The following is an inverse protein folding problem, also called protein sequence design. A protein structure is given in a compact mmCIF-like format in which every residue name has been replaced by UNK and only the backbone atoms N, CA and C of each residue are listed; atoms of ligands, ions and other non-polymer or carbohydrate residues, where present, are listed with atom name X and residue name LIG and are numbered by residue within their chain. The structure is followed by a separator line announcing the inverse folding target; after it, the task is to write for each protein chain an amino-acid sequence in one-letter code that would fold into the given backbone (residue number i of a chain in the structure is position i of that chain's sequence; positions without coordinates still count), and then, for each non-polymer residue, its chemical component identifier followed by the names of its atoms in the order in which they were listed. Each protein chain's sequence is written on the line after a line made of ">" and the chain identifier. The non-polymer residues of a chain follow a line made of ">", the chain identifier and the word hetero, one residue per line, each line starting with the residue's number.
data_IF_789619788555
#
_entry.id   IF_789619788555
#
_cell.length_a   1.000
_cell.length_b   1.000
_cell.length_c   1.000
_cell.angle_alpha   90.00
_cell.angle_beta   90.00
_cell.angle_gamma   90.00
#
_symmetry.space_group_name_H-M   'P 1'
#
loop_
_entity.id
_entity.type
_entity.pdbx_description
1 polymer ?
#
# COMPACT_ATOMS: atom_id res chain seq x y z
N UNK A 1 -25.99 43.08 35.66
CA UNK A 1 -24.72 42.87 34.33
C UNK A 1 -24.03 41.52 34.86
N UNK A 2 -23.99 40.84 34.16
CA UNK A 2 -23.19 39.14 34.39
C UNK A 2 -22.37 38.96 33.07
N UNK A 3 -21.04 39.62 33.27
CA UNK A 3 -20.02 39.18 32.34
C UNK A 3 -19.78 37.31 32.29
N UNK A 4 -20.42 36.95 31.06
CA UNK A 4 -19.56 35.63 30.30
C UNK A 4 -18.94 35.86 29.84
N UNK A 5 -17.61 35.18 30.85
CA UNK A 5 -16.30 34.69 30.19
C UNK A 5 -16.55 33.34 29.27
N UNK A 6 -16.03 33.59 27.62
CA UNK A 6 -16.19 32.71 26.98
C UNK A 6 -14.73 31.93 27.31
N UNK A 7 -14.50 30.94 27.92
CA UNK A 7 -13.27 30.16 28.07
C UNK A 7 -13.35 29.75 26.40
N UNK A 8 -12.51 29.58 25.85
CA UNK A 8 -12.03 29.11 24.38
C UNK A 8 -11.29 28.58 24.91
N UNK A 9 -11.00 27.28 25.14
CA UNK A 9 -10.54 26.35 25.46
C UNK A 9 -9.61 25.61 23.78
N UNK A 10 -8.31 26.12 23.65
CA UNK A 10 -7.54 25.50 22.21
C UNK A 10 -6.87 24.27 22.20
N UNK A 11 -7.86 23.27 22.12
CA UNK A 11 -7.07 22.21 21.90
C UNK A 11 -5.82 22.25 20.90
N UNK A 12 -4.55 22.59 21.33
CA UNK A 12 -3.76 22.02 20.69
C UNK A 12 -3.46 21.06 20.13
N UNK A 13 -4.04 19.99 19.47
CA UNK A 13 -3.73 18.69 18.88
C UNK A 13 -2.37 18.80 18.47
N UNK A 14 -1.60 18.55 19.41
CA UNK A 14 -0.31 17.84 18.91
C UNK A 14 0.12 17.22 17.70
N UNK A 15 -0.48 16.92 16.69
CA UNK A 15 -0.06 16.23 15.66
C UNK A 15 0.92 15.56 15.97
N UNK A 16 0.46 13.91 16.16
CA UNK A 16 1.98 12.93 16.28
C UNK A 16 2.51 12.88 14.86
N UNK A 17 3.86 13.86 14.67
CA UNK A 17 4.38 13.59 13.40
C UNK A 17 4.99 12.76 12.70
N UNK A 18 4.31 12.10 11.99
CA UNK A 18 4.36 10.70 11.22
C UNK A 18 5.88 10.91 10.37
N UNK A 19 6.86 11.69 10.48
CA UNK A 19 7.55 11.98 9.59
C UNK A 19 8.31 10.48 9.22
N UNK A 20 8.83 10.55 7.83
CA UNK A 20 9.98 9.49 7.13
C UNK A 20 10.93 9.08 8.14
N UNK A 21 11.59 9.63 9.60
CA UNK A 21 12.68 9.62 9.91
C UNK A 21 12.37 9.07 11.11
N UNK A 22 11.07 9.19 11.94
CA UNK A 22 10.65 8.86 13.06
C UNK A 22 9.95 7.98 12.35
N UNK A 23 9.51 7.75 11.46
CA UNK A 23 8.03 5.98 11.70
C UNK A 23 9.86 4.93 11.17
N UNK A 24 11.08 5.52 10.31
CA UNK A 24 12.24 4.63 10.20
C UNK A 24 12.52 4.09 11.80
N UNK A 25 12.94 4.72 12.29
CA UNK A 25 13.15 5.01 13.70
C UNK A 25 12.49 4.46 14.96
N UNK A 26 11.55 4.60 14.75
CA UNK A 26 10.32 3.80 15.53
C UNK A 26 9.77 1.50 14.83
N UNK A 27 9.98 1.63 13.98
CA UNK A 27 9.82 0.55 13.34
C UNK A 27 11.49 -0.16 13.96
N UNK A 28 12.54 0.57 13.63
CA UNK A 28 13.67 0.01 13.98
C UNK A 28 14.05 -0.83 16.02
N UNK A 29 13.11 0.38 16.20
CA UNK A 29 12.78 -1.14 17.36
C UNK A 29 12.32 -2.11 17.61
N UNK A 30 11.91 -2.64 16.69
CA UNK A 30 11.43 -4.50 16.22
C UNK A 30 12.78 -4.84 15.73
N UNK A 31 13.41 -4.30 14.67
CA UNK A 31 14.81 -4.71 13.99
C UNK A 31 16.14 -4.20 14.63
N UNK A 32 16.28 -4.51 15.90
CA UNK A 32 17.60 -3.81 16.34
C UNK A 32 18.89 -4.26 15.89
N UNK A 33 19.33 -5.76 15.53
CA UNK A 33 20.21 -6.38 14.89
C UNK A 33 20.36 -6.07 12.94
N UNK A 34 18.89 -5.47 12.59
CA UNK A 34 18.75 -5.16 11.10
C UNK A 34 18.29 -3.92 11.17
N UNK A 35 18.40 -2.63 11.45
CA UNK A 35 17.67 -1.72 11.23
C UNK A 35 17.37 -1.21 9.81
N UNK A 36 15.92 -0.75 9.77
CA UNK A 36 15.70 -0.60 8.44
C UNK A 36 16.58 0.85 7.59
N UNK A 37 16.32 0.81 6.51
CA UNK A 37 16.84 1.84 5.25
C UNK A 37 15.65 2.90 4.99
N UNK A 38 16.06 3.97 4.36
CA UNK A 38 15.04 5.23 4.02
C UNK A 38 16.10 5.45 2.58
N UNK A 39 15.04 5.47 1.81
CA UNK A 39 15.71 6.28 0.49
C UNK A 39 14.77 7.16 -0.42
N UNK A 40 14.88 8.12 -0.73
CA UNK A 40 14.48 9.55 -1.12
C UNK A 40 14.05 9.38 -2.46
N UNK A 41 12.51 9.05 -3.02
CA UNK A 41 12.64 8.35 -4.49
C UNK A 41 12.38 10.72 -5.15
N UNK A 42 11.52 11.05 -4.29
CA UNK A 42 11.07 12.48 -4.86
C UNK A 42 10.77 13.92 -3.87
N UNK A 43 10.63 15.11 -4.05
CA UNK A 43 9.80 15.08 -2.54
C UNK A 43 9.43 15.11 -2.26
N UNK A 44 8.86 14.55 -1.10
CA UNK A 44 7.64 14.22 -0.06
C UNK A 44 7.37 12.93 -0.18
N UNK A 45 8.28 12.06 -0.95
CA UNK A 45 8.26 10.53 -1.22
C UNK A 45 9.97 9.73 -0.93
N UNK A 46 9.37 8.88 0.17
CA UNK A 46 10.33 8.24 0.48
C UNK A 46 9.80 6.36 0.33
N UNK A 47 11.01 5.76 0.34
CA UNK A 47 11.18 4.29 0.77
C UNK A 47 11.37 3.74 1.98
N UNK A 48 10.92 3.05 2.71
CA UNK A 48 11.64 2.47 3.63
C UNK A 48 11.54 1.13 3.34
N UNK A 49 12.71 0.40 4.29
CA UNK A 49 12.94 -1.47 3.68
C UNK A 49 13.07 -1.85 5.35
N UNK A 50 12.91 -2.70 5.70
CA UNK A 50 13.15 -3.97 6.75
C UNK A 50 12.85 -5.07 6.32
N UNK A 51 14.61 -6.02 6.59
CA UNK A 51 14.66 -7.40 6.50
C UNK A 51 15.17 -7.99 7.66
N UNK A 52 14.35 -8.84 8.71
CA UNK A 52 15.36 -9.44 9.61
C UNK A 52 14.26 -10.43 10.65
N UNK A 53 14.98 -10.17 12.03
CA UNK A 53 13.93 -10.75 13.25
C UNK A 53 13.30 -9.50 13.31
N UNK A 54 12.09 -9.61 13.82
CA UNK A 54 11.22 -8.79 14.24
C UNK A 54 11.43 -9.34 15.59
N UNK A 55 12.03 -8.61 16.64
CA UNK A 55 11.91 -8.90 17.71
C UNK A 55 10.50 -8.86 18.89
N UNK A 56 9.27 -8.30 18.34
CA UNK A 56 7.63 -7.97 18.86
C UNK A 56 6.98 -9.29 18.58
N UNK A 57 6.97 -9.86 17.23
CA UNK A 57 6.55 -11.21 17.09
C UNK A 57 8.01 -12.87 17.03
N UNK A 58 8.97 -12.26 17.39
CA UNK A 58 10.15 -13.40 17.29
C UNK A 58 10.15 -13.77 16.12
N UNK A 59 9.95 -13.68 14.87
CA UNK A 59 10.09 -14.03 13.52
C UNK A 59 10.49 -13.39 12.77
N UNK A 60 11.26 -13.92 11.51
CA UNK A 60 11.79 -13.13 10.21
C UNK A 60 10.41 -12.46 9.65
N UNK A 61 11.43 -11.13 9.00
CA UNK A 61 10.12 -10.42 8.23
C UNK A 61 10.68 -9.02 7.38
N UNK A 62 9.80 -8.91 6.17
CA UNK A 62 10.35 -8.24 5.35
C UNK A 62 9.09 -7.29 5.43
N UNK A 63 9.40 -5.65 5.70
CA UNK A 63 8.72 -5.02 5.31
C UNK A 63 9.14 -4.06 4.31
N UNK A 64 8.18 -3.34 4.36
CA UNK A 64 8.49 -2.37 3.05
C UNK A 64 7.17 -1.42 3.32
N UNK A 65 7.66 -0.04 3.15
CA UNK A 65 6.66 1.32 2.88
C UNK A 65 6.99 2.62 1.87
N UNK A 66 6.44 2.75 1.17
CA UNK A 66 6.12 4.36 0.69
C UNK A 66 5.35 5.03 1.63
N UNK A 67 6.44 6.12 1.96
CA UNK A 67 5.52 7.44 3.03
C UNK A 67 5.56 8.71 2.09
N UNK A 68 4.52 9.07 1.69
CA UNK A 68 3.73 10.36 0.81
C UNK A 68 3.33 11.75 1.90
N UNK A 69 4.07 12.64 1.59
CA UNK A 69 3.48 13.79 2.11
C UNK A 69 2.51 14.31 1.29
N UNK A 70 1.53 14.04 1.46
CA UNK A 70 0.40 14.99 0.09
C UNK A 70 0.51 16.12 -0.07
N UNK A 71 0.99 17.09 0.73
CA UNK A 71 1.11 18.78 0.55
C UNK A 71 2.82 19.10 -0.35
N UNK A 72 3.63 17.98 -0.23
CA UNK A 72 4.66 18.23 -0.54
C UNK A 72 5.21 17.73 -2.10
N UNK A 73 4.54 16.76 -1.96
CA UNK A 73 4.62 14.92 -3.04
C UNK A 73 4.28 15.67 -4.61
N UNK A 74 5.37 16.27 -6.02
CA UNK A 74 4.78 16.39 -7.46
C UNK A 74 4.26 15.33 -7.53
N UNK A 75 2.95 14.39 -7.42
CA UNK A 75 2.79 13.72 -7.84
C UNK A 75 1.39 13.53 -8.40
N UNK A 76 0.77 12.75 -9.25
CA UNK A 76 -0.44 12.04 -9.68
C UNK A 76 -0.50 10.80 -9.40
N UNK A 77 -1.92 10.27 -9.21
CA UNK A 77 -2.06 8.59 -8.52
C UNK A 77 -2.86 8.37 -9.66
N UNK A 78 -2.45 7.16 -10.13
CA UNK A 78 -3.42 6.44 -11.26
C UNK A 78 -4.23 5.62 -10.15
N UNK A 79 -5.04 5.26 -10.30
CA UNK A 79 -6.03 3.87 -9.83
C UNK A 79 -6.31 2.86 -11.12
N UNK A 80 -5.23 2.57 -11.41
CA UNK A 80 -5.58 1.40 -12.85
C UNK A 80 -6.11 0.57 -12.51
N UNK A 81 -6.60 0.15 -13.73
CA UNK A 81 -7.84 -1.37 -13.51
C UNK A 81 -7.66 -1.90 -14.93
N UNK A 82 -7.29 -3.11 -15.17
CA UNK A 82 -7.01 -3.96 -16.38
C UNK A 82 -7.81 -4.48 -16.96
N UNK A 83 -9.28 -5.09 -16.17
CA UNK A 83 -9.93 -5.67 -16.81
C UNK A 83 -9.35 -7.38 -16.77
N UNK A 84 -9.66 -7.99 -17.84
CA UNK A 84 -9.67 -9.40 -18.07
C UNK A 84 -8.06 -9.60 -18.58
N UNK A 85 -7.70 -8.01 -18.57
CA UNK A 85 -6.21 -8.26 -19.24
C UNK A 85 -5.39 -7.97 -17.82
N UNK A 86 -4.90 -9.19 -17.40
CA UNK A 86 -4.15 -8.34 -16.60
C UNK A 86 -3.06 -8.71 -16.57
N UNK A 87 -2.21 -7.49 -15.62
CA UNK A 87 -0.53 -7.45 -16.01
C UNK A 87 0.23 -7.56 -14.94
N UNK A 88 1.65 -7.69 -14.66
CA UNK A 88 2.63 -7.43 -14.05
C UNK A 88 2.73 -6.03 -13.68
N UNK A 89 2.73 -5.57 -12.24
CA UNK A 89 3.38 -4.57 -12.02
C UNK A 89 4.53 -3.53 -12.40
N UNK A 90 5.37 -4.17 -12.47
CA UNK A 90 6.51 -3.26 -12.86
C UNK A 90 6.28 -3.25 -14.86
N UNK A 91 5.56 -3.96 -15.12
CA UNK A 91 5.14 -3.62 -16.34
C UNK A 91 4.02 -2.55 -16.66
N UNK A 92 3.59 -2.34 -15.87
CA UNK A 92 2.34 -0.88 -15.52
C UNK A 92 3.67 -0.20 -15.16
N UNK A 93 4.06 -0.26 -14.20
CA UNK A 93 4.77 1.14 -13.56
C UNK A 93 5.51 1.48 -14.53
N UNK A 94 6.60 0.52 -15.79
CA UNK A 94 7.09 0.97 -16.44
C UNK A 94 6.57 1.95 -17.56
N UNK A 95 5.33 1.60 -18.18
CA UNK A 95 4.90 1.87 -19.35
C UNK A 95 4.69 3.51 -19.12
N UNK A 96 4.53 3.41 -17.63
CA UNK A 96 3.54 4.63 -17.27
C UNK A 96 4.45 6.00 -16.65
N UNK A 97 5.59 5.38 -16.55
CA UNK A 97 6.67 6.40 -15.71
C UNK A 97 6.92 6.96 -14.58
N UNK A 98 5.77 5.62 -13.53
CA UNK A 98 6.00 5.72 -11.90
C UNK A 98 6.80 5.52 -11.56
N UNK A 99 7.35 6.35 -10.64
CA UNK A 99 8.33 6.53 -9.61
C UNK A 99 8.59 4.95 -8.51
N UNK A 100 6.94 5.08 -8.18
CA UNK A 100 6.90 3.57 -7.56
C UNK A 100 5.12 3.07 -7.55
N UNK A 101 4.80 2.30 -7.79
CA UNK A 101 3.35 1.28 -7.68
C UNK A 101 3.29 -0.06 -6.93
N UNK A 102 1.87 0.08 -6.50
CA UNK A 102 1.57 -1.27 -5.46
C UNK A 102 0.31 -1.92 -6.13
N UNK A 103 0.22 -3.16 -6.07
CA UNK A 103 -1.18 -4.01 -6.37
C UNK A 103 -1.98 -3.65 -5.29
N UNK A 104 -3.10 -3.25 -5.62
CA UNK A 104 -4.52 -2.59 -5.28
C UNK A 104 -5.76 -3.50 -4.67
N UNK A 105 -6.74 -3.17 -5.38
CA UNK A 105 -8.15 -4.12 -4.71
C UNK A 105 -7.95 -5.79 -5.37
N UNK A 106 -8.89 -6.41 -4.58
CA UNK A 106 -8.98 -8.13 -5.11
C UNK A 106 -9.29 -7.49 -6.18
N UNK A 107 -9.07 -9.12 -7.32
CA UNK A 107 -9.71 -9.08 -8.08
C UNK A 107 -10.25 -11.06 -8.63
N UNK A 108 -11.16 -11.04 -9.61
CA UNK A 108 -11.12 -12.89 -9.85
C UNK A 108 -9.56 -13.24 -9.64
N UNK A 109 -9.44 -14.62 -9.16
CA UNK A 109 -8.10 -15.09 -9.59
C UNK A 109 -8.56 -16.68 -9.67
N UNK A 110 -9.67 -17.39 -9.51
CA UNK A 110 -9.92 -18.54 -9.39
C UNK A 110 -11.01 -19.00 -10.93
N UNK A 111 -11.38 -17.96 -11.48
CA UNK A 111 -12.53 -18.08 -12.42
C UNK A 111 -13.66 -18.74 -12.11
N UNK A 112 -14.04 -18.41 -10.96
CA UNK A 112 -15.45 -18.30 -10.30
C UNK A 112 -16.41 -17.68 -10.48
N UNK A 113 -16.19 -17.03 -11.14
CA UNK A 113 -17.87 -16.13 -12.12
C UNK A 113 -17.68 -14.73 -11.20
N UNK A 114 -16.91 -14.13 -10.63
CA UNK A 114 -17.32 -12.90 -10.13
C UNK A 114 -16.14 -11.76 -9.52
N UNK A 115 -16.44 -10.49 -10.10
CA UNK A 115 -15.66 -9.16 -9.14
C UNK A 115 -16.11 -9.65 -7.77
N UNK A 116 -14.99 -9.49 -6.71
CA UNK A 116 -15.18 -9.04 -5.53
C UNK A 116 -15.01 -7.84 -4.80
N UNK A 117 -14.48 -7.29 -5.98
CA UNK A 117 -13.92 -5.54 -5.59
C UNK A 117 -14.63 -4.39 -6.49
N UNK A 118 -15.05 -3.19 -5.88
CA UNK A 118 -15.81 -2.16 -6.41
C UNK A 118 -14.61 -1.30 -6.93
N UNK A 119 -14.46 -0.93 -8.10
CA UNK A 119 -13.59 -0.09 -8.77
C UNK A 119 -13.82 1.34 -9.29
N UNK A 120 -13.83 2.51 -9.27
CA UNK A 120 -14.44 3.66 -10.03
C UNK A 120 -12.77 4.44 -9.90
N UNK A 121 -12.91 4.99 -11.30
CA UNK A 121 -11.43 5.99 -11.50
C UNK A 121 -12.05 7.25 -12.60
N UNK A 122 -11.17 8.18 -12.44
CA UNK A 122 -11.58 9.65 -12.88
C UNK A 122 -13.29 9.95 -12.75
N UNK A 123 -13.80 9.34 -12.16
CA UNK A 123 -15.96 9.58 -12.00
C UNK A 123 -16.62 8.38 -12.82
N UNK A 124 -15.79 7.55 -13.31
CA UNK A 124 -16.27 6.45 -14.15
C UNK A 124 -16.07 5.12 -13.13
N UNK A 125 -17.18 4.37 -12.89
CA UNK A 125 -17.69 2.90 -12.54
C UNK A 125 -16.68 2.11 -13.63
N UNK A 126 -15.53 1.58 -13.38
CA UNK A 126 -15.03 0.35 -14.13
C UNK A 126 -15.18 -0.62 -14.14
N UNK A 127 -15.40 -1.40 -12.49
CA UNK A 127 -16.03 -2.83 -12.02
C UNK A 127 -16.87 -2.51 -10.89
N UNK A 128 -17.98 -3.65 -11.07
CA UNK A 128 -18.93 -3.61 -9.69
C UNK A 128 -18.39 -5.07 -9.18
N UNK A 129 -19.10 -5.33 -8.26
CA UNK A 129 -18.98 -6.88 -7.51
C UNK A 129 -20.10 -7.44 -7.73
N UNK A 130 -19.83 -8.65 -8.51
CA UNK A 130 -20.74 -9.73 -9.27
C UNK A 130 -21.21 -10.10 -8.31
N UNK A 131 -20.48 -10.96 -7.30
CA UNK A 131 -20.49 -12.60 -6.72
C UNK A 131 -21.71 -11.70 -5.84
N UNK A 132 -22.33 -13.20 -5.55
CA UNK A 132 -24.01 -12.70 -5.23
C UNK A 132 -23.15 -12.59 -3.33
N UNK A 133 -24.20 -11.77 -2.36
CA UNK A 133 -24.21 -11.62 -0.95
C UNK A 133 -23.44 -12.87 -0.35
N UNK A 134 -24.02 -14.06 -0.55
CA UNK A 134 -23.62 -15.38 0.09
C UNK A 134 -22.73 -15.88 0.05
N UNK A 135 -21.90 -15.40 -0.79
CA UNK A 135 -20.41 -16.10 -1.46
C UNK A 135 -19.88 -15.67 -0.19
N UNK A 136 -18.66 -16.42 -0.19
CA UNK A 136 -17.55 -16.71 0.79
C UNK A 136 -16.98 -15.46 1.05
N UNK A 137 -16.42 -15.10 -0.18
CA UNK A 137 -15.85 -13.48 -0.36
C UNK A 137 -16.67 -12.84 -0.84
N UNK A 138 -17.62 -12.33 -0.08
CA UNK A 138 -18.67 -11.02 -0.42
C UNK A 138 -17.88 -10.06 1.03
N UNK A 139 -17.66 -10.43 1.66
CA UNK A 139 -17.07 -9.08 2.47
C UNK A 139 -15.72 -8.49 2.49
N UNK A 140 -15.20 -8.83 1.43
CA UNK A 140 -14.12 -8.40 0.91
C UNK A 140 -14.06 -6.42 -0.04
N UNK A 141 -15.36 -5.79 -0.28
CA UNK A 141 -16.14 -5.13 -0.37
C UNK A 141 -16.43 -4.09 0.43
N UNK A 142 -16.40 -4.34 2.42
CA UNK A 142 -16.72 -3.63 3.31
C UNK A 142 -16.50 -2.20 3.00
N UNK A 143 -15.26 -1.98 2.75
CA UNK A 143 -14.57 -0.57 3.10
C UNK A 143 -13.77 -0.20 1.43
N UNK A 144 -13.76 0.96 1.31
CA UNK A 144 -13.12 1.74 0.23
C UNK A 144 -12.02 2.63 0.51
N UNK A 145 -10.36 2.67 -0.16
CA UNK A 145 -9.76 3.68 -0.02
C UNK A 145 -10.57 4.51 -0.98
N UNK A 146 -10.67 6.02 -1.05
CA UNK A 146 -11.17 7.01 -1.58
C UNK A 146 -9.95 8.14 -2.03
N UNK A 147 -10.04 8.26 -3.33
CA UNK A 147 -9.41 9.80 -3.76
C UNK A 147 -10.54 10.83 -4.18
N UNK A 148 -10.72 12.15 -3.93
CA UNK A 148 -11.04 13.41 -4.65
C UNK A 148 -10.61 14.34 -4.63
N UNK A 149 -10.50 14.80 -5.97
CA UNK A 149 -8.99 15.72 -5.86
C UNK A 149 -7.93 14.98 -5.70
N UNK A 150 -6.83 15.94 -5.78
CA UNK A 150 -5.19 15.64 -6.18
C UNK A 150 -4.73 14.91 -4.60
N UNK A 151 -5.28 15.51 -3.17
CA UNK A 151 -4.48 15.34 -2.00
C UNK A 151 -5.40 14.84 -0.77
N UNK A 152 -6.39 14.25 -1.12
CA UNK A 152 -7.63 13.87 -0.46
C UNK A 152 -7.82 12.44 -0.52
N UNK A 153 -7.49 11.84 0.04
CA UNK A 153 -7.06 10.14 0.67
C UNK A 153 -8.12 10.59 2.03
N UNK A 154 -8.99 9.27 1.76
CA UNK A 154 -9.62 8.76 2.99
C UNK A 154 -10.17 7.17 2.96
N UNK A 155 -10.23 6.60 4.03
CA UNK A 155 -10.94 5.04 4.02
C UNK A 155 -12.70 5.79 3.89
N UNK A 156 -13.60 4.90 3.97
CA UNK A 156 -14.64 5.11 4.33
C UNK A 156 -15.76 3.49 3.90
N UNK A 157 -16.57 3.37 5.13
CA UNK A 157 -17.17 2.48 4.74
C UNK A 157 -18.58 2.45 3.66
N UNK A 158 -18.81 1.18 3.63
CA UNK A 158 -20.18 1.23 2.33
C UNK A 158 -19.79 0.02 1.96
N UNK A 159 -20.94 -0.08 0.76
CA UNK A 159 -21.16 -0.88 -0.44
C UNK A 159 -21.32 -0.46 -1.68
N UNK A 160 -21.42 -1.26 -2.82
CA UNK A 160 -20.77 -0.41 -3.99
C UNK A 160 -22.24 0.10 -4.71
N UNK A 161 -23.22 0.29 -3.71
CA UNK A 161 -24.62 1.19 -3.96
C UNK A 161 -24.33 2.26 -3.30
N UNK A 162 -23.56 2.71 -2.50
CA UNK A 162 -22.81 3.62 -1.78
C UNK A 162 -22.05 4.16 -2.61
N UNK A 163 -21.02 3.64 -2.97
CA UNK A 163 -19.76 3.69 -3.54
C UNK A 163 -20.15 4.65 -5.30
N UNK A 164 -21.22 3.85 -5.69
CA UNK A 164 -21.75 4.68 -6.84
C UNK A 164 -22.31 6.18 -6.45
N UNK A 165 -22.77 6.17 -5.90
CA UNK A 165 -23.43 7.55 -5.74
C UNK A 165 -22.61 8.30 -5.69
N UNK A 166 -21.73 8.33 -4.67
CA UNK A 166 -20.65 9.47 -4.35
C UNK A 166 -20.17 10.15 -4.93
N UNK A 167 -20.07 11.25 -5.08
CA UNK A 167 -18.95 12.37 -6.03
C UNK A 167 -17.46 12.21 -6.25
N UNK A 168 -17.30 10.85 -5.88
CA UNK A 168 -15.67 10.66 -5.51
C UNK A 168 -15.26 10.30 -7.01
N UNK A 169 -13.81 10.71 -7.08
CA UNK A 169 -13.55 10.74 -8.59
C UNK A 169 -12.69 9.02 -8.42
N UNK A 170 -12.25 8.74 -7.38
CA UNK A 170 -11.62 7.84 -7.38
C UNK A 170 -11.91 6.45 -6.00
N UNK A 171 -12.00 5.55 -6.19
CA UNK A 171 -12.73 4.32 -5.76
C UNK A 171 -12.26 3.03 -5.34
N UNK A 172 -11.65 2.00 -5.14
CA UNK A 172 -11.04 0.94 -5.01
C UNK A 172 -11.94 -0.16 -3.63
N UNK A 173 -12.56 -0.63 -3.50
CA UNK A 173 -13.32 -0.81 -1.98
C UNK A 173 -12.27 -2.23 -2.06
N UNK A 174 -11.91 -2.33 -0.45
CA UNK A 174 -11.28 -3.59 -0.01
C UNK A 174 -11.85 -3.81 1.75
N UNK A 175 -10.94 -5.19 2.26
CA UNK A 175 -11.07 -5.21 3.24
C UNK A 175 -10.05 -6.02 4.01
N UNK A 176 -9.75 -6.17 5.51
CA UNK A 176 -10.94 -5.83 6.10
C UNK A 176 -10.53 -4.21 6.77
N UNK A 177 -11.44 -3.19 7.30
CA UNK A 177 -10.94 -2.10 7.98
C UNK A 177 -10.09 -2.48 8.81
N UNK A 178 -8.75 -1.90 9.01
CA UNK A 178 -8.06 -2.20 9.66
C UNK A 178 -8.17 -0.95 11.03
N UNK A 179 -8.10 0.16 10.48
CA UNK A 179 -8.44 1.36 11.84
C UNK A 179 -9.11 2.80 11.14
N UNK A 180 -9.90 3.16 11.81
CA UNK A 180 -11.08 3.89 12.03
C UNK A 180 -11.19 5.21 12.21
N UNK A 181 -10.57 6.26 11.90
CA UNK A 181 -10.53 7.26 13.29
C UNK A 181 -9.83 7.01 14.18
N UNK A 182 -8.63 6.54 13.93
CA UNK A 182 -7.77 6.70 15.20
C UNK A 182 -8.49 5.20 16.45
N UNK A 183 -9.47 4.02 15.68
CA UNK A 183 -9.89 2.99 16.58
C UNK A 183 -8.95 1.70 15.69
N UNK A 184 -8.36 0.89 16.49
CA UNK A 184 -7.95 -0.23 15.96
C UNK A 184 -9.16 -1.39 15.41
N UNK A 185 -9.41 -1.73 14.36
CA UNK A 185 -10.10 -2.57 14.50
C UNK A 185 -9.99 -3.88 13.60
N UNK A 186 -8.68 -3.90 13.37
CA UNK A 186 -8.08 -5.75 12.65
C UNK A 186 -8.12 -6.60 13.49
N UNK A 187 -8.13 -6.40 15.31
CA UNK A 187 -8.33 -7.14 15.99
C UNK A 187 -9.96 -8.23 16.41
N UNK A 188 -10.60 -7.34 15.80
CA UNK A 188 -12.11 -7.83 15.76
C UNK A 188 -12.18 -9.20 15.04
N UNK A 189 -11.62 -9.15 13.65
CA UNK A 189 -11.42 -10.78 12.66
C UNK A 189 -10.56 -11.70 13.65
N UNK A 190 -9.48 -11.61 14.23
CA UNK A 190 -8.89 -12.51 14.85
C UNK A 190 -9.23 -12.81 16.08
N UNK A 191 -9.75 -12.48 16.87
CA UNK A 191 -10.29 -12.67 18.51
C UNK A 191 -11.83 -13.24 18.31
N UNK A 192 -12.89 -13.15 17.11
CA UNK A 192 -13.99 -13.71 17.10
C UNK A 192 -14.18 -15.36 17.43
N UNK A 193 -14.27 -15.71 18.39
CA UNK A 193 -13.90 -17.31 19.07
C UNK A 193 -12.91 -17.88 18.99
N UNK A 194 -12.28 -18.10 20.13
CA UNK A 194 -11.18 -19.52 20.55
C UNK A 194 -11.94 -20.59 20.08
N UNK A 195 -10.56 -21.32 18.89
CA UNK A 195 -11.00 -22.45 18.04
C UNK A 195 -10.33 -22.51 17.23
N UNK A 196 -10.20 -23.84 16.71
CA UNK A 196 -9.72 -24.02 15.52
C UNK A 196 -10.29 -23.56 14.06
N UNK A 197 -9.78 -22.80 13.66
CA UNK A 197 -10.73 -22.19 12.47
C UNK A 197 -9.65 -22.58 11.29
N UNK A 198 -9.33 -24.27 11.09
CA UNK A 198 -8.95 -24.14 9.73
C UNK A 198 -10.00 -25.38 9.53
N UNK A 199 -11.19 -25.79 9.70
CA UNK A 199 -12.66 -25.81 9.59
C UNK A 199 -13.08 -24.95 8.66
N UNK A 200 -12.94 -23.73 8.54
CA UNK A 200 -13.75 -22.90 7.85
C UNK A 200 -13.02 -22.45 6.26
N UNK A 201 -13.81 -22.16 5.33
CA UNK A 201 -13.14 -22.29 4.01
C UNK A 201 -12.16 -21.04 4.08
N UNK A 202 -11.02 -21.18 3.73
CA UNK A 202 -9.90 -20.61 3.47
C UNK A 202 -9.83 -18.91 3.15
N UNK A 203 -11.42 -18.68 2.35
CA UNK A 203 -11.10 -17.03 2.12
C UNK A 203 -12.90 -16.57 2.98
N UNK A 204 -13.18 -17.35 3.97
CA UNK A 204 -13.76 -16.71 5.06
C UNK A 204 -13.18 -16.06 5.72
N UNK A 205 -13.55 -15.11 6.29
CA UNK A 205 -13.19 -13.51 6.85
C UNK A 205 -12.17 -14.57 8.20
N UNK A 206 -12.15 -14.69 9.18
CA UNK A 206 -11.99 -14.76 10.46
C UNK A 206 -10.78 -15.76 9.95
N UNK A 207 -10.61 -17.00 9.15
CA UNK A 207 -9.53 -17.63 8.89
C UNK A 207 -8.62 -16.78 7.94
N UNK A 208 -8.87 -16.28 7.22
CA UNK A 208 -8.44 -15.04 5.80
C UNK A 208 -7.30 -14.43 7.15
N UNK A 209 -8.26 -13.35 7.88
CA UNK A 209 -7.52 -12.56 8.54
C UNK A 209 -6.76 -12.73 10.50
N UNK A 210 -6.96 -13.91 10.25
CA UNK A 210 -6.25 -14.60 11.38
C UNK A 210 -4.79 -15.29 11.03
N UNK A 211 -4.89 -15.87 9.87
CA UNK A 211 -3.70 -16.43 9.04
C UNK A 211 -2.74 -15.48 8.70
N UNK A 212 -1.41 -16.35 8.83
CA UNK A 212 -0.59 -15.05 8.81
C UNK A 212 0.30 -15.57 7.26
N UNK A 213 0.63 -14.19 6.41
CA UNK A 213 1.10 -14.40 4.89
C UNK A 213 1.25 -12.66 4.62
N UNK A 214 1.17 -12.59 3.26
CA UNK A 214 1.67 -11.00 3.07
C UNK A 214 0.63 -10.54 2.51
N UNK A 215 0.92 -8.91 3.09
CA UNK A 215 -0.27 -8.19 3.39
C UNK A 215 0.20 -6.61 2.52
N UNK A 216 -0.91 -6.37 2.17
CA UNK A 216 -0.69 -4.70 1.63
C UNK A 216 -2.04 -4.02 2.14
N UNK A 217 -1.39 -3.38 2.90
CA UNK A 217 -2.43 -1.42 3.90
C UNK A 217 -1.67 -0.18 2.95
N UNK A 218 -3.27 0.35 3.26
CA UNK A 218 -3.20 2.29 2.54
C UNK A 218 -3.63 2.72 4.13
N UNK A 219 -2.44 3.22 5.04
CA UNK A 219 -3.16 3.81 6.10
C UNK A 219 -2.85 5.38 5.76
N UNK A 220 -3.81 6.20 5.97
CA UNK A 220 -3.47 7.76 6.12
C UNK A 220 -3.09 7.85 7.47
N UNK A 221 -2.73 9.56 8.15
CA UNK A 221 -2.07 9.87 9.39
C UNK A 221 -2.82 11.35 9.41
N UNK A 222 -2.67 11.80 10.72
CA UNK A 222 -3.62 13.24 11.04
C UNK A 222 -2.55 14.01 10.32
N UNK A 223 -1.35 13.74 10.54
CA UNK A 223 -0.32 14.80 9.74
C UNK A 223 -0.33 14.75 7.64
N UNK A 224 -1.59 14.40 7.09
CA UNK A 224 -0.93 14.45 5.87
C UNK A 224 -0.55 13.59 4.70
N UNK A 225 0.05 12.17 5.19
CA UNK A 225 0.69 11.28 4.67
C UNK A 225 -0.04 10.06 4.36
N UNK A 226 0.08 9.81 3.18
CA UNK A 226 -0.30 8.23 2.69
C UNK A 226 0.91 7.67 2.71
N UNK A 227 0.63 6.48 2.90
CA UNK A 227 1.40 5.30 3.52
C UNK A 227 1.16 3.89 2.51
N UNK A 228 1.67 3.62 1.59
CA UNK A 228 1.22 2.20 0.95
C UNK A 228 2.64 1.24 1.61
N UNK A 229 1.98 0.33 2.60
CA UNK A 229 2.70 -1.11 3.25
C UNK A 229 2.70 -1.94 2.73
N UNK A 230 3.80 -2.55 2.37
CA UNK A 230 3.66 -4.27 2.36
C UNK A 230 4.18 -5.02 3.25
N UNK A 231 4.08 -6.14 3.64
CA UNK A 231 4.72 -7.02 4.31
C UNK A 231 4.92 -8.27 3.42
N UNK A 232 6.00 -9.12 3.35
CA UNK A 232 6.06 -10.43 2.61
C UNK A 232 5.48 -11.25 3.78
N UNK A 233 5.95 -12.76 3.21
CA UNK A 233 5.49 -13.40 3.84
C UNK A 233 5.27 -14.94 3.04
N UNK A 234 4.80 -16.21 3.56
CA UNK A 234 4.81 -17.64 3.24
C UNK A 234 6.40 -18.13 3.08
N UNK A 235 7.12 -17.55 3.67
CA UNK A 235 8.58 -17.96 3.68
C UNK A 235 9.15 -17.48 4.96
N UNK A 236 10.24 -18.81 4.98
CA UNK A 236 11.56 -18.65 6.32
C UNK A 236 12.19 -17.60 6.69
N UNK A 237 12.30 -17.01 5.35
CA UNK A 237 13.01 -15.40 5.36
C UNK A 237 11.76 -14.65 5.63
N UNK A 238 10.49 -14.41 5.75
CA UNK A 238 9.57 -13.36 5.56
C UNK A 238 8.12 -14.36 5.97
N UNK A 239 8.06 -14.51 7.27
CA UNK A 239 6.78 -15.26 7.52
C UNK A 239 5.37 -14.73 7.02
N UNK A 240 5.26 -13.48 7.65
CA UNK A 240 3.72 -12.52 7.22
C UNK A 240 3.17 -12.32 8.57
N UNK A 241 2.32 -11.46 8.33
CA UNK A 241 1.57 -11.09 9.65
C UNK A 241 -0.12 -11.68 9.57
N UNK A 242 -0.94 -11.42 10.35
CA UNK A 242 -2.03 -11.67 10.47
C UNK A 242 -3.04 -9.83 10.30
N UNK A 243 -4.28 -9.93 10.40
CA UNK A 243 -4.97 -8.13 10.51
C UNK A 243 -4.71 -7.77 11.51
N UNK A 244 -4.54 -8.68 13.16
CA UNK A 244 -4.14 -7.50 13.94
C UNK A 244 -2.87 -7.20 14.09
N UNK A 245 -1.78 -7.98 13.98
CA UNK A 245 -0.42 -7.28 14.02
C UNK A 245 -0.10 -6.57 13.02
N UNK A 246 -0.54 -6.27 11.53
CA UNK A 246 -0.44 -5.35 10.79
C UNK A 246 -1.06 -4.27 11.57
N UNK A 247 -1.99 -4.12 11.57
CA UNK A 247 -3.22 -3.20 12.84
C UNK A 247 -2.26 -2.13 14.03
N UNK A 248 -1.62 -3.28 14.77
CA UNK A 248 -0.75 -3.02 15.68
C UNK A 248 0.30 -1.90 15.16
N UNK A 249 1.11 -2.79 14.19
CA UNK A 249 2.35 -1.86 13.38
C UNK A 249 2.15 -0.42 12.46
N UNK A 250 0.70 -0.31 12.45
CA UNK A 250 0.01 0.53 11.48
C UNK A 250 -0.08 1.65 12.83
N UNK A 251 -1.04 1.33 13.92
CA UNK A 251 -0.88 1.97 14.65
C UNK A 251 -0.02 2.78 15.81
N UNK A 252 0.76 1.70 15.99
CA UNK A 252 1.95 1.74 17.06
C UNK A 252 3.17 2.85 16.15
N UNK A 253 3.53 2.12 14.97
CA UNK A 253 4.71 2.40 14.53
C UNK A 253 4.72 3.68 13.26
N UNK A 254 3.47 3.44 12.44
CA UNK A 254 3.15 4.39 11.43
C UNK A 254 2.51 5.72 12.12
N UNK A 255 1.70 5.57 13.02
CA UNK A 255 0.65 6.72 13.19
C UNK A 255 -0.69 6.55 12.29
N UNK A 256 -1.05 5.65 11.95
CA UNK A 256 -2.12 5.54 11.44
C UNK A 256 -3.43 6.12 11.92
N UNK A 257 -4.26 6.93 11.58
CA UNK A 257 -5.53 7.43 11.67
C UNK A 257 -6.64 6.66 10.97
N UNK A 258 -6.60 6.14 9.84
CA UNK A 258 -7.61 5.58 9.27
C UNK A 258 -6.29 4.24 8.12
N UNK A 259 -6.85 3.21 8.47
CA UNK A 259 -6.09 2.17 7.58
C UNK A 259 -7.24 0.83 7.23
N UNK A 260 -6.74 0.79 5.35
CA UNK A 260 -7.60 -0.69 4.94
C UNK A 260 -6.73 -1.50 4.28
N UNK A 261 -6.46 -2.70 4.76
CA UNK A 261 -5.73 -3.85 3.73
C UNK A 261 -6.40 -3.94 2.63
N UNK A 262 -5.27 -3.98 1.67
CA UNK A 262 -5.46 -4.56 0.26
C UNK A 262 -5.34 -5.91 -0.23
N UNK A 263 -5.70 -6.41 -1.17
CA UNK A 263 -5.06 -7.38 -1.34
C UNK A 263 -3.54 -7.97 -1.59
N UNK A 264 -3.34 -9.11 -1.01
CA UNK A 264 -2.22 -9.49 0.02
C UNK A 264 -1.70 -10.70 -1.28
N UNK A 265 -1.34 -11.89 -0.09
CA UNK A 265 -1.12 -13.51 -0.58
C UNK A 265 -0.23 -13.01 -1.98
N UNK A 266 -0.26 -14.07 -3.42
CA UNK A 266 0.61 -13.80 -4.34
C UNK A 266 0.40 -12.64 -5.03
N UNK A 267 -1.00 -11.82 -4.78
CA UNK A 267 -0.87 -10.53 -5.37
C UNK A 267 0.14 -9.66 -4.87
N UNK A 268 0.60 -9.29 -3.92
CA UNK A 268 1.53 -8.65 -3.04
C UNK A 268 2.87 -8.36 -4.09
N UNK A 269 3.01 -6.95 -4.62
CA UNK A 269 3.87 -6.58 -5.56
C UNK A 269 4.30 -4.83 -4.70
N UNK A 270 5.18 -4.55 -4.56
CA UNK A 270 5.64 -2.93 -4.48
C UNK A 270 7.12 -2.44 -5.26
N UNK A 271 6.67 -1.94 -6.22
CA UNK A 271 7.44 -1.28 -7.43
C UNK A 271 8.05 -0.23 -6.66
N UNK A 272 9.25 0.20 -6.74
CA UNK A 272 10.38 1.23 -6.71
C UNK A 272 11.00 1.43 -7.87
N UNK A 273 11.24 2.68 -8.85
CA UNK A 273 11.60 2.87 -9.59
C UNK A 273 13.52 2.90 -9.41
N UNK A 274 14.57 1.65 -9.98
CA UNK A 274 15.53 2.06 -10.12
C UNK A 274 16.29 0.97 -9.00
N UNK A 275 15.12 0.96 -7.68
CA UNK A 275 15.72 0.24 -6.45
C UNK A 275 16.40 -0.97 -6.79
N UNK A 276 15.64 -1.82 -7.79
CA UNK A 276 16.32 -3.25 -7.95
C UNK A 276 16.28 -3.29 -9.40
N UNK A 277 16.85 -4.51 -10.12
CA UNK A 277 16.66 -4.03 -11.94
C UNK A 277 15.33 -4.57 -12.57
N UNK A 278 14.47 -5.07 -11.23
CA UNK A 278 13.02 -5.53 -12.21
C UNK A 278 12.59 -4.27 -11.45
N UNK A 279 12.85 -3.52 -10.57
CA UNK A 279 12.27 -2.47 -9.62
C UNK A 279 11.04 -2.87 -8.64
N UNK A 280 10.89 -4.14 -8.99
CA UNK A 280 10.04 -4.70 -7.38
C UNK A 280 11.33 -4.77 -6.58
N UNK A 281 9.98 -4.59 -5.13
CA UNK A 281 11.49 -4.07 -3.90
C UNK A 281 10.78 -5.18 -2.95
N UNK A 282 9.53 -5.77 -3.16
CA UNK A 282 9.38 -6.73 -1.94
C UNK A 282 9.90 -8.21 -2.44
N UNK A 283 9.59 -9.22 -1.65
CA UNK A 283 9.66 -10.57 -2.48
C UNK A 283 8.15 -11.69 -2.50
N UNK A 284 8.12 -11.47 -3.86
CA UNK A 284 6.83 -12.01 -4.35
C UNK A 284 6.29 -13.65 -4.02
N UNK A 285 5.40 -13.75 -3.38
CA UNK A 285 5.18 -15.30 -2.73
C UNK A 285 4.95 -16.57 -3.47
N UNK A 286 4.46 -15.93 -4.84
CA UNK A 286 4.49 -16.74 -6.20
C UNK A 286 5.19 -17.00 -6.72
N UNK A 287 6.73 -16.81 -6.36
CA UNK A 287 7.98 -17.22 -6.54
C UNK A 287 8.31 -18.25 -6.37
N UNK A 288 7.65 -18.91 -5.41
CA UNK A 288 8.21 -20.23 -4.90
C UNK A 288 7.47 -21.75 -5.57
N UNK A 289 6.16 -21.27 -6.59
CA UNK A 289 6.32 -22.02 -7.31
C UNK A 289 6.91 -22.35 -8.81
N UNK A 290 7.96 -20.92 -8.91
CA UNK A 290 9.22 -21.15 -10.28
C UNK A 290 10.39 -22.04 -9.26
N UNK A 291 10.58 -21.16 -7.76
CA UNK A 291 11.78 -21.42 -6.77
C UNK A 291 11.46 -22.01 -5.94
N UNK A 292 10.85 -22.82 -5.30
CA UNK A 292 10.39 -23.11 -3.99
C UNK A 292 11.85 -22.35 -2.79
N UNK A 293 12.72 -22.53 -2.99
CA UNK A 293 13.61 -21.93 -2.34
C UNK A 293 14.03 -20.89 -2.08
N UNK A 294 13.32 -19.87 -3.51
CA UNK A 294 13.35 -18.86 -4.10
C UNK A 294 13.06 -17.92 -2.66
N UNK A 295 14.45 -16.87 -2.68
CA UNK A 295 13.61 -15.18 -2.09
C UNK A 295 14.20 -14.31 -2.64
N UNK A 296 13.63 -13.58 -3.32
CA UNK A 296 14.49 -12.70 -4.36
C UNK A 296 12.94 -11.90 -4.92
N UNK A 297 13.50 -10.89 -6.14
CA UNK A 297 12.19 -9.94 -6.22
C UNK A 297 11.41 -10.21 -7.86
N UNK A 298 11.92 -11.67 -8.37
CA UNK A 298 11.24 -12.19 -9.42
C UNK A 298 9.91 -12.37 -9.02
N UNK A 299 9.36 -13.28 -9.71
CA UNK A 299 7.82 -14.12 -9.64
C UNK A 299 6.77 -13.41 -9.52
N UNK A 300 6.00 -12.05 -9.69
CA UNK A 300 5.44 -11.59 -9.29
C UNK A 300 3.62 -11.80 -10.24
N UNK A 301 2.88 -11.55 -9.51
CA UNK A 301 1.66 -11.93 -10.68
C UNK A 301 1.06 -11.06 -11.10
N UNK A 302 0.62 -11.80 -12.20
CA UNK A 302 -0.42 -10.57 -13.13
C UNK A 302 -1.78 -10.06 -12.40
N UNK A 303 -1.80 -9.24 -11.57
CA UNK A 303 -2.66 -8.34 -11.56
C UNK A 303 -3.82 -7.63 -12.01
N UNK A 304 -5.49 -7.65 -11.45
CA UNK A 304 -6.06 -7.14 -11.86
C UNK A 304 -6.25 -5.01 -11.56
N UNK A 305 -5.38 -4.48 -10.62
CA UNK A 305 -6.00 -3.29 -10.39
C UNK A 305 -4.27 -2.96 -9.43
N UNK A 306 -4.14 -1.59 -9.58
CA UNK A 306 -2.69 -1.25 -9.07
C UNK A 306 -3.04 0.36 -8.83
N UNK A 307 -1.91 0.74 -8.04
CA UNK A 307 -1.82 2.25 -7.41
C UNK A 307 -0.67 2.74 -8.06
N UNK A 308 -0.50 3.53 -9.08
CA UNK A 308 1.09 4.53 -9.65
C UNK A 308 0.86 5.84 -9.17
N UNK A 309 2.21 5.73 -8.85
CA UNK A 309 2.55 7.22 -8.28
C UNK A 309 3.31 7.75 -9.53
N UNK A 310 2.68 8.57 -9.98
CA UNK A 310 3.21 8.86 -11.56
C UNK A 310 3.99 10.54 -11.13
N UNK A 311 5.14 11.03 -11.50
CA UNK A 311 5.55 12.66 -11.33
C UNK A 311 4.79 13.25 -12.24
N UNK A 312 4.54 14.47 -11.84
CA UNK A 312 3.47 15.43 -12.61
C UNK A 312 4.56 16.09 -13.72
N UNK A 313 3.97 16.25 -14.51
CA UNK A 313 4.63 16.31 -15.98
C UNK A 313 6.11 17.44 -16.46
N UNK A 314 5.45 18.37 -15.02
CA UNK A 314 6.93 19.65 -15.06
C UNK A 314 8.09 18.99 -13.99
N UNK A 315 7.85 18.22 -13.71
CA UNK A 315 8.68 17.15 -13.32
C UNK A 315 10.07 16.39 -13.46
N UNK A 316 8.97 16.06 -14.68
CA UNK A 316 9.71 15.07 -15.81
C UNK A 316 10.83 15.72 -16.51
N UNK A 317 10.18 17.07 -17.42
CA UNK A 317 10.61 17.84 -17.85
C UNK A 317 12.03 18.20 -17.48
N UNK A 318 12.14 18.80 -16.00
CA UNK A 318 12.95 19.16 -15.63
C UNK A 318 14.53 17.90 -15.20
N UNK A 319 13.95 16.94 -15.08
CA UNK A 319 14.68 15.66 -15.05
C UNK A 319 15.28 14.79 -16.38
N UNK A 320 14.18 15.44 -17.81
CA UNK A 320 15.20 14.91 -19.21
C UNK A 320 15.89 16.35 -19.28
N UNK A 321 15.95 17.27 -19.01
CA UNK A 321 16.54 18.72 -19.17
C UNK A 321 18.14 18.25 -18.18
N UNK A 322 17.87 18.02 -17.02
CA UNK A 322 19.20 17.75 -16.35
C UNK A 322 20.16 16.53 -16.93
N UNK A 323 19.54 15.85 -17.40
CA UNK A 323 20.18 13.96 -17.71
C UNK A 323 20.67 14.77 -19.21
N UNK A 324 20.20 15.38 -20.30
CA UNK A 324 20.46 16.27 -21.55
C UNK A 324 21.53 16.91 -21.22
N UNK A 325 21.61 18.14 -20.61
CA UNK A 325 23.06 18.78 -19.47
C UNK A 325 24.09 18.35 -19.73
N UNK A 326 23.87 16.69 -18.65
CA UNK A 326 25.25 16.12 -17.96
C UNK A 326 25.30 15.11 -19.63
N UNK A 327 24.82 15.15 -20.45
CA UNK A 327 25.11 13.65 -21.60
C UNK A 327 25.80 15.15 -22.33
N UNK A 328 24.89 16.29 -22.50
CA UNK A 328 26.48 17.19 -23.45
C UNK A 328 27.35 17.70 -23.20
N UNK A 329 27.44 17.44 -21.35
CA UNK A 329 28.78 17.63 -21.06
C UNK A 329 29.90 16.54 -21.38
N UNK A 330 29.50 15.54 -21.03
CA UNK A 330 30.53 14.44 -21.03
C UNK A 330 30.82 14.08 -22.39
N UNK A 331 29.64 14.55 -23.33
CA UNK A 331 29.95 14.39 -25.00
C UNK A 331 31.00 15.47 -25.24
N UNK A 332 30.87 16.41 -24.52
CA UNK A 332 32.38 18.10 -24.66
C UNK A 332 33.60 17.04 -24.45
N UNK A 333 33.50 16.43 -22.75
CA UNK A 333 35.12 15.87 -22.64
C UNK A 333 35.26 15.05 -23.47
N UNK A 334 34.71 14.61 -24.36
CA UNK A 334 35.36 13.35 -25.25
C UNK A 334 35.91 14.15 -26.42
N UNK A 335 35.33 15.34 -26.60
CA UNK A 335 35.49 15.65 -28.07
C UNK A 335 37.06 16.47 -27.95
N UNK A 336 37.38 17.35 -26.41
CA UNK A 336 38.64 18.15 -26.04
C UNK A 336 39.72 17.12 -25.79
N UNK A 337 39.83 15.82 -25.94
CA UNK A 337 40.77 14.76 -26.05
C UNK A 337 41.44 14.77 -27.24
N UNK A 338 41.49 15.00 -28.04
CA UNK A 338 42.39 14.00 -29.50
C UNK A 338 43.91 13.99 -29.09
N UNK A 339 44.07 12.33 -29.18
CA UNK A 339 45.51 11.71 -29.27
C UNK A 339 46.35 11.88 -30.59
#
# INVERSE_FOLDING_TARGET
>A
MISKYLMVFFIIIIAACSSPNKILKSVNTRFPENPGKIQKLTKGVFWLSWLGKDTVLHRMESINALVINLESAPLTYDFSWFNDHRKTLSYVADSTLAVAAVNSGYFEYLNDGGYVSFHKSKGQVNQEVTIPENHVRFWKHQAAFVQNGEKNFAIIQGNQNVYKQLPIENIISSAPLLISDGVPMGKYFVNQKEGDKSNLPGEHPERHQAGFGPRMAFPTTPDRRLILLSVDGRSPSAQGINAEELTDLLYHHFKANQAINMDGGGSLTMFVRGATPTGVVNYPSDQRKINPDGFDHIGQRKIGMALLLIPKRKVLLRRMEKIKVTVDSLAMDYTDNPK
#
